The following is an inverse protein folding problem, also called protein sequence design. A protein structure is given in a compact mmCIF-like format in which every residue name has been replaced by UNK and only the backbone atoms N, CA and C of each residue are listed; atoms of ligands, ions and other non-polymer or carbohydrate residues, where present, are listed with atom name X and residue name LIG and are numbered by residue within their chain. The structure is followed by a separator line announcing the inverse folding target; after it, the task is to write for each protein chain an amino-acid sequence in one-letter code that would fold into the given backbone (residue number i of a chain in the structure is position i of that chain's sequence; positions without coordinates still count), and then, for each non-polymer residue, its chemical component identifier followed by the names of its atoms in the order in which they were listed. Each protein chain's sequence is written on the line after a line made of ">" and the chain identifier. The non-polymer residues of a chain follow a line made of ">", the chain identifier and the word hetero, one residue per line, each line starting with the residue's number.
data_IF_571697812221
#
_entry.id   IF_571697812221
#
_cell.length_a   1.000
_cell.length_b   1.000
_cell.length_c   1.000
_cell.angle_alpha   90.00
_cell.angle_beta   90.00
_cell.angle_gamma   90.00
#
_symmetry.space_group_name_H-M   'P 1'
#
loop_
_entity.id
_entity.type
_entity.pdbx_description
1 polymer ?
#
# COMPACT_ATOMS: atom_id res chain seq x y z
N UNK A 1 2.01 13.47 -15.48
CA UNK A 1 2.48 12.19 -16.33
C UNK A 1 2.12 10.98 -15.70
N UNK A 2 1.66 10.30 -16.58
CA UNK A 2 1.33 8.91 -15.77
C UNK A 2 2.71 8.02 -15.11
N UNK A 3 2.20 7.82 -13.74
CA UNK A 3 3.29 7.75 -12.82
C UNK A 3 2.90 6.11 -12.96
N UNK A 4 2.46 5.14 -13.90
CA UNK A 4 2.33 3.77 -14.32
C UNK A 4 3.39 3.66 -15.25
N UNK A 5 4.80 4.32 -15.50
CA UNK A 5 6.05 4.50 -16.19
C UNK A 5 6.56 2.44 -15.60
N UNK A 6 6.94 1.87 -16.77
CA UNK A 6 6.87 0.64 -16.64
C UNK A 6 8.56 0.13 -16.13
N UNK A 7 9.13 1.10 -15.80
CA UNK A 7 10.59 1.04 -15.11
C UNK A 7 10.68 0.65 -13.55
N UNK A 8 9.96 1.65 -12.98
CA UNK A 8 10.43 1.40 -11.67
C UNK A 8 9.39 0.74 -10.53
N UNK A 9 9.55 -0.32 -9.84
CA UNK A 9 9.05 -1.09 -8.91
C UNK A 9 8.88 -0.36 -7.59
N UNK A 10 9.68 0.61 -6.85
CA UNK A 10 9.87 0.51 -5.25
C UNK A 10 9.11 2.01 -5.79
N UNK A 11 9.20 3.06 -6.79
CA UNK A 11 8.37 4.12 -7.36
C UNK A 11 6.82 3.58 -7.02
N UNK A 12 6.50 2.38 -7.51
CA UNK A 12 4.88 2.30 -7.53
C UNK A 12 4.13 1.40 -6.71
N UNK A 13 4.76 0.46 -5.75
CA UNK A 13 4.50 0.19 -4.22
C UNK A 13 4.44 1.79 -3.61
N UNK A 14 5.61 2.88 -3.63
CA UNK A 14 5.17 3.86 -2.36
C UNK A 14 4.18 4.72 -2.55
N UNK A 15 3.66 4.80 -4.25
CA UNK A 15 2.56 5.50 -4.46
C UNK A 15 1.15 4.61 -4.18
N UNK A 16 1.24 3.68 -4.30
CA UNK A 16 -0.22 2.11 -4.17
C UNK A 16 -0.30 2.95 -2.54
N UNK A 17 0.57 2.58 -1.83
CA UNK A 17 0.74 2.76 -0.30
C UNK A 17 0.41 4.43 0.14
N UNK A 18 0.95 5.08 -0.63
CA UNK A 18 0.19 6.83 -0.37
C UNK A 18 -1.30 7.00 -0.78
N UNK A 19 -1.67 6.43 -1.97
CA UNK A 19 -3.01 5.97 -2.16
C UNK A 19 -4.18 5.57 -1.43
N UNK A 20 -3.15 4.77 -0.78
CA UNK A 20 -4.35 4.27 0.46
C UNK A 20 -4.53 4.91 1.69
N UNK A 21 -3.73 5.22 2.12
CA UNK A 21 -3.41 6.81 3.12
C UNK A 21 -4.32 7.43 2.73
N UNK A 22 -4.22 8.21 1.24
CA UNK A 22 -4.96 8.70 1.09
C UNK A 22 -6.49 8.88 0.93
N UNK A 23 -6.63 7.52 1.13
CA UNK A 23 -8.02 7.14 0.45
C UNK A 23 -8.61 6.53 2.07
N UNK A 24 -7.62 7.00 3.26
CA UNK A 24 -8.11 6.27 4.57
C UNK A 24 -8.18 4.75 5.05
N UNK A 25 -7.99 4.28 3.85
CA UNK A 25 -7.73 2.42 4.00
C UNK A 25 -6.77 2.35 5.21
N UNK A 26 -5.49 2.59 4.93
CA UNK A 26 -4.52 2.78 5.90
C UNK A 26 -4.55 4.00 7.03
N UNK A 27 -4.09 3.59 8.49
CA UNK A 27 -4.00 5.11 9.42
C UNK A 27 -2.75 5.98 9.10
N UNK A 28 -1.96 5.54 8.31
CA UNK A 28 -0.45 6.40 8.58
C UNK A 28 0.86 5.27 7.56
N UNK A 29 1.72 6.10 6.93
CA UNK A 29 3.14 5.48 6.09
C UNK A 29 4.06 6.70 6.55
N UNK A 30 4.96 5.73 6.81
CA UNK A 30 6.16 6.35 7.02
C UNK A 30 7.31 5.48 6.18
N UNK A 31 7.96 6.38 5.18
CA UNK A 31 9.26 5.73 4.44
C UNK A 31 10.78 5.75 4.60
N UNK A 32 11.00 4.97 4.83
CA UNK A 32 12.73 5.16 5.47
C UNK A 32 13.67 4.28 4.37
N UNK A 33 14.17 5.00 3.04
CA UNK A 33 14.67 3.74 2.22
C UNK A 33 16.07 3.61 2.44
N UNK A 34 17.11 3.48 3.84
CA UNK A 34 17.94 3.15 4.64
C UNK A 34 17.76 1.96 5.24
N UNK A 35 16.43 1.39 5.65
CA UNK A 35 16.65 0.06 6.25
C UNK A 35 16.16 -0.83 5.47
N UNK A 36 16.23 -2.21 5.86
CA UNK A 36 16.13 -3.23 5.63
C UNK A 36 14.64 -3.71 5.04
N UNK A 37 13.53 -2.76 5.99
CA UNK A 37 12.09 -3.02 5.64
C UNK A 37 11.73 -1.36 5.52
N UNK A 38 11.76 -0.74 4.60
CA UNK A 38 12.00 0.72 4.41
C UNK A 38 9.83 1.51 4.78
N UNK A 39 9.23 0.42 4.56
CA UNK A 39 7.78 0.76 4.89
C UNK A 39 7.28 0.31 5.94
N UNK A 40 6.87 1.57 6.54
CA UNK A 40 6.10 1.73 7.93
C UNK A 40 4.76 1.99 7.58
N UNK A 41 3.77 1.52 7.83
CA UNK A 41 1.87 1.11 7.80
C UNK A 41 1.40 1.19 9.12
N UNK A 42 0.80 2.20 9.56
CA UNK A 42 0.01 1.83 10.62
C UNK A 42 -1.29 1.65 10.18
N UNK A 43 -2.15 0.58 10.90
CA UNK A 43 -3.78 0.53 10.32
C UNK A 43 -3.93 -0.22 11.73
N UNK A 44 -4.99 -0.04 12.01
CA UNK A 44 -5.62 -0.41 13.31
C UNK A 44 -5.25 -1.41 14.15
N UNK A 45 -4.72 -2.63 14.16
CA UNK A 45 -3.95 -3.28 14.53
C UNK A 45 -2.42 -3.10 14.82
N UNK A 46 -2.64 -2.19 14.75
CA UNK A 46 -0.62 -1.38 14.88
C UNK A 46 0.17 -1.23 13.89
N UNK A 47 1.36 -1.27 13.81
CA UNK A 47 2.47 -0.59 12.99
C UNK A 47 3.03 -1.90 12.21
N UNK A 48 3.05 -2.31 10.99
CA UNK A 48 3.51 -3.09 10.07
C UNK A 48 4.86 -2.33 9.67
N UNK A 49 6.07 -3.46 9.66
CA UNK A 49 7.55 -3.06 8.65
C UNK A 49 7.39 -4.03 7.43
N UNK A 50 7.80 -2.80 6.37
CA UNK A 50 7.72 -4.09 5.23
C UNK A 50 9.27 -4.07 4.32
N UNK A 51 9.16 -4.80 3.72
CA UNK A 51 9.75 -5.15 2.25
C UNK A 51 9.41 -4.51 1.57
N UNK A 52 9.59 -4.68 0.02
CA UNK A 52 9.37 -4.37 -1.07
C UNK A 52 8.33 -5.38 -1.54
N UNK A 53 8.20 -6.01 -1.27
CA UNK A 53 7.55 -7.22 -1.70
C UNK A 53 6.60 -7.26 -1.01
N UNK A 54 6.67 -7.45 0.51
CA UNK A 54 5.66 -7.25 1.43
C UNK A 54 4.79 -6.23 1.28
N UNK A 55 5.23 -4.93 0.93
CA UNK A 55 4.45 -3.71 0.58
C UNK A 55 3.76 -3.98 -0.08
N UNK A 56 4.08 -4.51 -1.48
CA UNK A 56 3.05 -4.50 -2.70
C UNK A 56 2.35 -5.98 -2.60
N UNK A 57 2.23 -6.90 -2.05
CA UNK A 57 1.16 -8.04 -1.61
C UNK A 57 0.24 -7.49 -0.33
N UNK A 58 0.44 -6.55 0.10
CA UNK A 58 -0.19 -5.65 1.50
C UNK A 58 -1.09 -4.62 0.69
N UNK A 59 -0.38 -4.09 -0.11
CA UNK A 59 -0.85 -2.70 -1.52
C UNK A 59 -2.45 -3.75 -2.00
N UNK A 60 -1.96 -4.68 -2.66
CA UNK A 60 -3.31 -5.30 -3.01
C UNK A 60 -3.98 -5.99 -2.34
N UNK A 61 -3.57 -6.46 -1.57
CA UNK A 61 -4.66 -7.02 -0.26
C UNK A 61 -5.25 -5.97 0.22
N UNK A 62 -5.05 -4.92 0.80
CA UNK A 62 -5.77 -3.80 1.06
C UNK A 62 -6.99 -3.40 0.17
N UNK A 63 -6.00 -3.32 -0.86
CA UNK A 63 -7.25 -2.55 -2.45
C UNK A 63 -8.67 -3.40 -2.21
N UNK A 64 -7.95 -5.19 -2.76
CA UNK A 64 -9.39 -5.91 -2.88
C UNK A 64 -9.89 -6.57 -1.62
N UNK A 65 -9.33 -5.97 -0.16
CA UNK A 65 -10.38 -6.02 1.07
C UNK A 65 -11.25 -4.69 0.78
N UNK A 66 -10.81 -3.80 0.23
CA UNK A 66 -11.97 -2.05 0.32
C UNK A 66 -12.67 -2.47 -0.90
N UNK A 67 -12.47 -2.88 -1.71
CA UNK A 67 -13.38 -2.73 -2.90
C UNK A 67 -14.22 -4.21 -2.96
N UNK A 68 -13.76 -5.58 -2.26
CA UNK A 68 -14.02 -6.81 -2.19
C UNK A 68 -15.73 -6.34 -1.91
N UNK A 69 -15.94 -6.20 -0.50
CA UNK A 69 -17.51 -5.48 -0.21
C UNK A 69 -18.16 -5.16 -1.11
N UNK A 70 -18.11 -3.80 -1.58
CA UNK A 70 -18.65 -3.53 -2.49
C UNK A 70 -19.38 -4.42 -3.90
N UNK A 71 -17.92 -5.18 -4.33
CA UNK A 71 -18.06 -5.97 -5.51
C UNK A 71 -19.09 -7.30 -5.41
N UNK A 72 -18.99 -7.45 -4.11
CA UNK A 72 -20.28 -8.63 -3.59
C UNK A 72 -21.48 -8.08 -3.36
N UNK A 73 -21.95 -7.04 -3.18
CA UNK A 73 -22.74 -5.87 -2.85
C UNK A 73 -23.86 -5.77 -4.22
N UNK A 74 -23.28 -6.36 -5.31
CA UNK A 74 -23.94 -6.06 -6.73
C UNK A 74 -23.67 -7.41 -7.34
N UNK A 75 -23.43 -8.39 -7.12
CA UNK A 75 -23.22 -9.99 -7.51
C UNK A 75 -24.65 -10.74 -7.00
#
# INVERSE_FOLDING_TARGET
>A
MSIWSRGDRTGRVEEALLMLEGQGIIDGLEILPSEAKPYRVLVPAGLVHMDEDEASMFALGAVVGAFGAIARQHA
#
